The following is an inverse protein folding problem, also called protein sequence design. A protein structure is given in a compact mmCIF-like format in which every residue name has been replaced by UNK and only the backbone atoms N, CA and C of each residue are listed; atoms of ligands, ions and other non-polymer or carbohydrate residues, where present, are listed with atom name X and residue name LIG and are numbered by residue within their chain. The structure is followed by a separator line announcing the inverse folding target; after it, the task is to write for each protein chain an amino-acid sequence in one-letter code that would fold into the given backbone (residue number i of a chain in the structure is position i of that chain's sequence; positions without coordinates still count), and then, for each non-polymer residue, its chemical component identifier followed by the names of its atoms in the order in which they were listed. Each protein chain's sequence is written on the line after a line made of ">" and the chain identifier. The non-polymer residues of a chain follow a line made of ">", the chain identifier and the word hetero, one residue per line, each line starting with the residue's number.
data_IF_898525077220
#
_entry.id   IF_898525077220
#
_cell.length_a   1.000
_cell.length_b   1.000
_cell.length_c   1.000
_cell.angle_alpha   90.00
_cell.angle_beta   90.00
_cell.angle_gamma   90.00
#
_symmetry.space_group_name_H-M   'P 1'
#
loop_
_entity.id
_entity.type
_entity.pdbx_description
1 polymer ?
#
# COMPACT_ATOMS: atom_id res chain seq x y z
N UNK A 1 19.21 2.88 -17.52
CA UNK A 1 20.20 3.69 -16.27
C UNK A 1 19.67 4.34 -15.11
N UNK A 2 20.24 4.01 -14.03
CA UNK A 2 19.72 4.92 -13.16
C UNK A 2 20.21 5.97 -12.79
N UNK A 3 19.17 6.57 -13.05
CA UNK A 3 20.51 8.08 -12.80
C UNK A 3 19.15 9.06 -11.72
N UNK A 4 18.31 8.41 -11.19
CA UNK A 4 17.55 9.03 -10.14
C UNK A 4 17.52 8.72 -8.55
N UNK A 5 19.13 8.29 -8.67
CA UNK A 5 19.62 7.52 -7.36
C UNK A 5 19.04 6.30 -7.04
N UNK A 6 18.47 5.86 -8.04
CA UNK A 6 18.18 3.95 -8.09
C UNK A 6 19.94 3.30 -8.39
N UNK A 7 20.53 3.74 -8.12
CA UNK A 7 21.94 2.98 -8.06
C UNK A 7 21.87 1.89 -6.83
N UNK A 8 21.29 1.80 -6.46
CA UNK A 8 21.77 1.03 -5.17
C UNK A 8 20.20 -0.26 -5.22
N UNK A 9 20.31 -1.59 -4.78
CA UNK A 9 19.95 -2.68 -4.94
C UNK A 9 18.71 -2.71 -3.90
N UNK A 10 17.74 -2.74 -4.49
CA UNK A 10 16.45 -3.16 -3.09
C UNK A 10 16.08 -4.35 -3.37
N UNK A 11 15.64 -5.30 -2.12
CA UNK A 11 15.53 -6.08 -1.96
C UNK A 11 14.03 -5.87 -1.64
N UNK A 12 13.01 -6.37 -3.06
CA UNK A 12 11.71 -6.70 -3.13
C UNK A 12 11.14 -7.35 -2.48
N UNK A 13 10.04 -7.42 -1.31
CA UNK A 13 9.48 -9.13 -0.85
C UNK A 13 8.26 -9.10 -1.16
N UNK A 14 7.66 -7.92 -1.44
CA UNK A 14 5.96 -7.54 -1.92
C UNK A 14 5.51 -7.21 -3.14
N UNK A 15 4.62 -7.01 -4.12
CA UNK A 15 4.35 -6.65 -4.72
C UNK A 15 3.11 -6.26 -4.65
N UNK A 16 2.24 -4.83 -5.39
CA UNK A 16 1.28 -5.12 -5.48
C UNK A 16 0.54 -4.19 -6.84
N UNK A 17 0.52 -4.79 -7.71
CA UNK A 17 0.18 -4.13 -9.01
C UNK A 17 -1.50 -4.18 -9.59
N UNK A 18 -1.83 -3.05 -9.82
CA UNK A 18 -3.00 -2.58 -10.38
C UNK A 18 -3.34 -1.98 -11.52
N UNK A 19 -3.96 -2.59 -12.51
CA UNK A 19 -4.10 -1.39 -14.00
C UNK A 19 -5.74 -1.74 -14.25
N UNK A 20 -6.45 -0.50 -14.87
CA UNK A 20 -7.25 -0.42 -15.22
C UNK A 20 -7.50 -0.99 -16.46
N UNK A 21 -8.18 -1.25 -16.94
CA UNK A 21 -8.94 -1.93 -18.17
C UNK A 21 -10.42 -1.27 -18.90
N UNK A 22 -9.55 -0.17 -19.42
CA UNK A 22 -11.18 1.29 -19.79
C UNK A 22 -11.49 0.33 -20.83
N UNK A 23 -11.68 -0.93 -21.02
CA UNK A 23 -12.75 -1.64 -21.91
C UNK A 23 -13.90 -2.28 -21.34
N UNK A 24 -13.62 -2.48 -20.40
CA UNK A 24 -14.52 -3.88 -19.57
C UNK A 24 -14.42 -2.74 -18.07
N UNK A 25 -13.84 -1.74 -18.01
CA UNK A 25 -14.11 -0.85 -16.68
C UNK A 25 -13.83 -1.71 -15.50
N UNK A 26 -13.19 -2.83 -15.49
CA UNK A 26 -12.32 -3.36 -14.68
C UNK A 26 -11.58 -3.13 -13.75
N UNK A 27 -10.94 -3.53 -13.02
CA UNK A 27 -9.58 -3.31 -12.29
C UNK A 27 -9.05 -4.68 -12.07
N UNK A 28 -7.51 -5.13 -12.50
CA UNK A 28 -6.84 -6.11 -12.39
C UNK A 28 -5.43 -5.82 -11.55
N UNK A 29 -5.62 -7.24 -10.74
CA UNK A 29 -4.67 -6.83 -9.50
C UNK A 29 -3.47 -7.60 -10.06
N UNK A 30 -2.55 -8.04 -9.44
CA UNK A 30 -1.76 -8.85 -9.29
C UNK A 30 -0.60 -8.46 -8.07
N UNK A 31 -1.18 -9.78 -7.06
CA UNK A 31 -0.45 -9.54 -5.95
C UNK A 31 0.62 -10.58 -5.74
N UNK A 32 2.11 -10.41 -5.02
CA UNK A 32 3.10 -11.03 -5.23
C UNK A 32 3.91 -11.10 -3.78
N UNK A 33 3.95 -12.11 -3.16
CA UNK A 33 5.36 -11.87 -2.14
C UNK A 33 5.92 -13.06 -1.58
N UNK A 34 6.98 -13.07 -0.82
CA UNK A 34 7.87 -14.07 -0.80
C UNK A 34 7.86 -14.74 0.22
N UNK A 35 8.34 -15.84 0.29
CA UNK A 35 7.92 -17.08 1.38
C UNK A 35 8.44 -15.95 2.92
N UNK A 36 9.46 -14.91 3.37
CA UNK A 36 9.82 -14.88 4.20
C UNK A 36 9.40 -13.34 4.69
N UNK A 37 8.18 -13.39 3.98
CA UNK A 37 8.06 -12.05 4.28
C UNK A 37 6.45 -11.94 5.46
N UNK A 38 7.17 -11.35 6.15
CA UNK A 38 6.52 -11.49 7.92
C UNK A 38 4.60 -10.90 7.66
N UNK A 39 4.05 -11.28 8.42
CA UNK A 39 2.78 -10.35 8.89
C UNK A 39 3.14 -8.90 9.27
N UNK A 40 3.50 -8.45 10.05
CA UNK A 40 4.04 -7.61 10.13
C UNK A 40 4.16 -6.86 9.04
N UNK A 41 5.47 -7.18 8.24
CA UNK A 41 5.94 -6.49 7.65
C UNK A 41 4.77 -6.40 6.35
N UNK A 42 3.89 -7.14 6.29
CA UNK A 42 2.54 -6.88 5.19
C UNK A 42 1.65 -6.15 6.08
N UNK A 43 1.69 -6.02 6.77
CA UNK A 43 0.44 -5.02 7.49
C UNK A 43 1.21 -3.49 6.96
N UNK A 44 2.59 -3.44 7.44
CA UNK A 44 3.06 -2.13 7.27
C UNK A 44 3.23 -1.62 5.51
N UNK A 45 3.00 -2.61 4.97
CA UNK A 45 3.25 -2.36 3.34
C UNK A 45 2.05 -2.06 2.90
N UNK A 46 0.64 -3.05 3.71
CA UNK A 46 -0.42 -2.43 2.96
C UNK A 46 -0.93 -1.16 3.56
N UNK A 47 -0.10 -0.59 4.48
CA UNK A 47 -0.78 0.85 5.10
C UNK A 47 -0.02 1.84 4.30
N UNK A 48 1.01 1.41 3.92
CA UNK A 48 1.71 2.49 3.03
C UNK A 48 1.09 2.70 1.74
N UNK A 49 0.73 1.53 1.14
CA UNK A 49 -0.12 1.31 -0.58
C UNK A 49 -0.81 2.16 -0.04
N UNK A 50 -1.82 1.94 1.51
CA UNK A 50 -3.18 3.13 1.32
C UNK A 50 -3.26 4.74 0.93
N UNK A 51 -1.87 4.66 2.10
CA UNK A 51 -1.22 6.57 1.95
C UNK A 51 -0.88 6.74 0.90
N UNK A 52 -0.13 6.03 -0.11
CA UNK A 52 0.28 6.46 -1.18
C UNK A 52 -0.90 6.34 -2.35
N UNK A 53 -2.31 5.60 -1.87
CA UNK A 53 -2.95 5.30 -3.11
C UNK A 53 -3.95 7.07 -2.82
N UNK A 54 -3.87 6.96 -1.56
CA UNK A 54 -4.34 8.36 -1.21
C UNK A 54 -3.58 9.78 -2.16
N UNK A 55 -2.41 9.55 -1.98
CA UNK A 55 -1.51 10.49 -2.58
C UNK A 55 -1.96 10.68 -4.58
N UNK A 56 -1.98 9.54 -4.93
CA UNK A 56 -2.44 9.32 -6.03
C UNK A 56 -3.64 9.69 -6.89
N UNK A 57 -4.62 9.75 -5.87
CA UNK A 57 -6.00 9.86 -6.13
C UNK A 57 -6.19 11.43 -5.59
N UNK A 58 -5.57 12.05 -5.21
CA UNK A 58 -5.19 13.67 -5.03
C UNK A 58 -4.91 14.31 -6.16
N UNK A 59 -3.66 13.73 -6.53
CA UNK A 59 -3.02 14.24 -7.71
C UNK A 59 -3.83 14.28 -8.81
N UNK A 60 -4.59 13.31 -8.75
CA UNK A 60 -5.49 12.65 -10.11
C UNK A 60 -7.12 13.42 -10.35
N UNK A 61 -7.75 13.59 -8.83
CA UNK A 61 -8.67 14.38 -8.86
C UNK A 61 -8.61 15.85 -8.30
N UNK A 62 -7.76 15.66 -7.88
CA UNK A 62 -8.20 17.21 -6.55
C UNK A 62 -8.99 17.01 -5.85
N UNK A 63 -9.60 15.76 -5.41
CA UNK A 63 -10.55 15.73 -4.24
C UNK A 63 -10.10 15.52 -3.10
N UNK A 64 -9.69 17.23 -2.30
CA UNK A 64 -9.07 16.64 -1.00
C UNK A 64 -9.40 15.71 0.63
N UNK A 65 -10.94 16.50 0.01
CA UNK A 65 -11.64 16.13 1.57
C UNK A 65 -11.55 13.96 1.37
N UNK A 66 -11.86 13.40 0.29
CA UNK A 66 -11.92 12.63 -0.05
C UNK A 66 -10.44 11.70 0.20
N UNK A 67 -9.90 12.39 -0.45
CA UNK A 67 -7.55 12.16 0.26
C UNK A 67 -7.50 11.73 1.57
N UNK A 68 -8.10 12.71 2.23
CA UNK A 68 -7.99 13.08 3.73
C UNK A 68 -8.59 11.82 4.73
N UNK A 69 -9.69 11.40 4.31
CA UNK A 69 -10.10 10.37 4.35
C UNK A 69 -9.78 9.06 4.34
N UNK A 70 -9.07 9.20 2.85
CA UNK A 70 -8.75 7.91 2.90
C UNK A 70 -6.71 7.76 3.93
N UNK A 71 -6.38 8.72 3.80
CA UNK A 71 -5.94 9.04 4.91
C UNK A 71 -5.73 8.39 6.19
N UNK A 72 -6.70 9.02 6.71
CA UNK A 72 -7.41 9.13 8.14
C UNK A 72 -7.61 7.59 8.56
N UNK A 73 -8.65 6.78 7.29
CA UNK A 73 -8.31 4.89 7.40
C UNK A 73 -7.07 4.72 7.65
N UNK A 74 -6.28 4.82 6.62
CA UNK A 74 -5.01 4.22 6.75
C UNK A 74 -4.36 4.24 7.71
N UNK A 75 -4.03 5.47 8.93
CA UNK A 75 -3.77 5.48 9.99
C UNK A 75 -4.63 4.49 11.25
N UNK A 76 -6.01 4.80 11.27
CA UNK A 76 -6.75 3.98 12.15
C UNK A 76 -6.58 2.30 11.78
N UNK A 77 -6.21 2.10 10.44
CA UNK A 77 -5.91 1.08 10.22
C UNK A 77 -4.41 0.07 10.90
N UNK A 78 -3.51 0.97 10.70
CA UNK A 78 -1.93 0.89 11.32
C UNK A 78 -2.31 0.50 12.74
N UNK A 79 -2.75 1.83 13.45
CA UNK A 79 -3.21 1.61 14.67
C UNK A 79 -3.51 0.30 15.34
N UNK A 80 -4.80 -0.23 14.25
CA UNK A 80 -5.62 -1.61 14.98
C UNK A 80 -4.63 -2.57 14.43
N UNK A 81 -3.98 -2.38 13.59
CA UNK A 81 -3.09 -3.77 13.25
C UNK A 81 -1.69 -3.58 14.40
N UNK A 82 -1.61 -2.98 14.55
CA UNK A 82 -0.25 -2.69 15.35
C UNK A 82 -0.84 -3.70 16.86
N UNK A 83 -1.95 -2.61 17.16
CA UNK A 83 -2.65 -3.54 18.47
C UNK A 83 -2.77 -4.92 18.62
N UNK A 84 -3.55 -5.19 17.13
CA UNK A 84 -3.50 -6.63 17.25
C UNK A 84 -2.04 -7.58 17.63
N UNK A 85 -1.18 -7.07 16.66
CA UNK A 85 0.09 -7.60 16.95
C UNK A 85 0.59 -7.71 18.14
N UNK A 86 0.20 -6.93 19.21
CA UNK A 86 0.77 -6.55 20.56
C UNK A 86 0.17 -7.62 21.26
N UNK A 87 -1.29 -7.81 20.97
CA UNK A 87 -1.92 -8.72 21.73
C UNK A 87 -1.11 -10.24 22.23
N UNK A 88 -1.26 -10.58 23.35
CA UNK A 88 -0.95 -12.10 23.68
C UNK A 88 -1.78 -12.76 23.07
N UNK A 89 -1.00 -14.31 22.38
CA UNK A 89 -1.55 -14.95 22.09
C UNK A 89 -2.70 -15.65 22.80
N UNK A 90 -3.38 -15.99 22.41
CA UNK A 90 -4.61 -17.06 23.64
C UNK A 90 -5.82 -16.22 24.19
#
# INVERSE_FOLDING_TARGET
>A
ASETGYDKLHRAKAMCLGFWDGTEKNTFKIDLWTKDMMVDEMGDFVYQMFFTLAETFQKATGQNELTEEIKKFAGDFDKKFKATLMKPAG
#
